data_IF_465440513745
#
_entry.id   IF_465440513745
#
_cell.length_a   1.000
_cell.length_b   1.000
_cell.length_c   1.000
_cell.angle_alpha   90.00
_cell.angle_beta   90.00
_cell.angle_gamma   90.00
#
_symmetry.space_group_name_H-M   'P 1'
#
loop_
_entity.id
_entity.type
_entity.pdbx_description
1 polymer ?
#
# COMPACT_ATOMS: atom_id res chain seq x y z
N UNK A 1 -20.41 -19.77 13.59
CA UNK A 1 -19.31 -20.11 11.79
C UNK A 1 -19.54 -18.36 11.90
N UNK A 2 -18.17 -18.26 11.65
CA UNK A 2 -18.06 -16.94 11.40
C UNK A 2 -17.52 -16.92 9.60
N UNK A 3 -18.15 -16.84 8.73
CA UNK A 3 -17.63 -16.98 7.70
C UNK A 3 -16.53 -16.04 7.08
N UNK A 4 -15.53 -16.70 7.24
CA UNK A 4 -14.64 -15.58 6.51
C UNK A 4 -15.24 -14.96 5.20
N UNK A 5 -14.86 -13.63 4.70
CA UNK A 5 -15.02 -13.31 3.59
C UNK A 5 -14.27 -13.73 2.64
N UNK A 6 -14.77 -14.86 1.82
CA UNK A 6 -14.13 -14.77 0.34
C UNK A 6 -13.33 -13.62 -0.21
N UNK A 7 -12.25 -13.31 -0.30
CA UNK A 7 -11.69 -11.97 -0.96
C UNK A 7 -12.42 -12.63 -2.51
N UNK A 8 -12.88 -11.98 -3.57
CA UNK A 8 -13.60 -12.22 -4.91
C UNK A 8 -11.99 -12.34 -5.66
N UNK A 9 -11.42 -13.33 -5.51
CA UNK A 9 -9.93 -13.61 -6.78
C UNK A 9 -10.01 -12.72 -7.61
N UNK A 10 -9.54 -11.94 -8.60
CA UNK A 10 -9.83 -11.13 -9.68
C UNK A 10 -8.80 -12.71 -10.52
N UNK A 11 -9.87 -12.43 -11.70
CA UNK A 11 -9.11 -13.28 -12.76
C UNK A 11 -8.19 -12.32 -13.54
N UNK A 12 -7.54 -11.53 -13.18
CA UNK A 12 -6.68 -10.80 -13.42
C UNK A 12 -4.81 -10.95 -13.15
N UNK A 13 -4.48 -12.03 -14.51
CA UNK A 13 -3.12 -12.11 -14.20
C UNK A 13 -1.92 -11.11 -13.04
N UNK A 14 -0.97 -11.37 -12.44
CA UNK A 14 -0.39 -11.20 -11.98
C UNK A 14 0.92 -11.66 -11.14
N UNK A 15 2.18 -10.10 -11.19
CA UNK A 15 3.83 -10.89 -11.02
C UNK A 15 4.01 -9.99 -9.74
N UNK A 16 4.81 -10.91 -8.40
CA UNK A 16 5.05 -10.39 -7.86
C UNK A 16 6.93 -9.90 -8.47
N UNK A 17 6.92 -8.53 -8.21
CA UNK A 17 8.31 -7.56 -8.28
C UNK A 17 8.55 -6.68 -7.14
N UNK A 18 10.24 -6.49 -7.53
CA UNK A 18 11.14 -6.04 -6.54
C UNK A 18 10.40 -4.59 -6.62
N UNK A 19 10.66 -3.71 -5.84
CA UNK A 19 10.19 -2.32 -5.80
C UNK A 19 11.31 -1.92 -5.96
N UNK A 20 11.69 -0.56 -6.98
CA UNK A 20 12.59 0.06 -7.04
C UNK A 20 11.94 1.77 -6.79
N UNK A 21 13.27 2.90 -6.42
CA UNK A 21 12.67 3.92 -6.36
C UNK A 21 11.89 4.63 -7.35
N UNK A 22 11.96 4.17 -8.34
CA UNK A 22 11.20 4.82 -9.48
C UNK A 22 9.42 4.12 -9.17
N UNK A 23 8.89 3.62 -8.63
CA UNK A 23 7.68 3.18 -8.47
C UNK A 23 7.18 3.73 -6.96
N UNK A 24 7.50 4.73 -6.55
CA UNK A 24 7.87 5.51 -5.17
C UNK A 24 6.35 5.88 -4.98
N UNK A 25 5.82 6.77 -6.32
CA UNK A 25 4.49 7.88 -7.01
C UNK A 25 3.28 6.88 -6.66
N UNK A 26 3.60 5.55 -7.57
CA UNK A 26 2.51 4.64 -7.80
C UNK A 26 2.13 3.81 -6.91
N UNK A 27 2.90 3.24 -5.78
CA UNK A 27 2.83 2.55 -4.82
C UNK A 27 2.21 3.70 -3.25
N UNK A 28 2.51 5.21 -3.94
CA UNK A 28 2.04 5.92 -2.54
C UNK A 28 0.19 6.22 -3.15
N UNK A 29 0.07 5.95 -4.63
CA UNK A 29 -0.99 6.33 -5.00
C UNK A 29 -2.06 5.06 -4.88
N UNK A 30 -1.58 3.84 -4.67
CA UNK A 30 -2.33 2.54 -3.92
C UNK A 30 -2.93 2.98 -2.41
N UNK A 31 -1.20 3.27 -1.65
CA UNK A 31 -1.44 3.40 0.31
C UNK A 31 -2.77 4.39 0.29
N UNK A 32 -2.72 5.36 -0.48
CA UNK A 32 -3.53 6.55 0.02
C UNK A 32 -5.47 5.94 0.09
N UNK A 33 -5.17 5.42 -1.18
CA UNK A 33 -6.89 4.53 -1.59
C UNK A 33 -7.21 3.97 -0.82
N UNK A 34 -6.34 2.98 0.06
CA UNK A 34 -6.53 1.48 0.34
C UNK A 34 -5.97 1.68 1.95
N UNK A 35 -4.71 1.18 2.08
CA UNK A 35 -3.80 1.25 3.63
C UNK A 35 -4.42 2.38 4.53
N UNK A 36 -4.30 3.81 4.21
CA UNK A 36 -3.83 5.31 5.05
C UNK A 36 -5.40 5.32 5.56
N UNK A 37 -6.30 4.72 4.74
CA UNK A 37 -7.36 5.00 5.08
C UNK A 37 -8.08 3.93 5.99
N UNK A 38 -7.61 2.75 5.74
CA UNK A 38 -8.22 1.51 6.20
C UNK A 38 -7.14 0.61 7.40
N UNK A 39 -6.13 1.61 7.51
CA UNK A 39 -5.36 0.90 8.68
C UNK A 39 -6.07 1.15 10.33
N UNK A 40 -6.25 0.52 10.86
CA UNK A 40 -6.85 0.57 12.50
C UNK A 40 -6.55 1.37 13.26
N UNK A 41 -4.95 1.75 13.72
CA UNK A 41 -4.60 3.06 13.84
C UNK A 41 -5.22 4.42 13.40
N UNK A 42 -4.48 3.93 12.11
CA UNK A 42 -4.91 5.32 11.38
C UNK A 42 -6.00 5.91 11.52
N UNK A 43 -7.10 4.96 11.51
CA UNK A 43 -8.53 5.37 11.69
C UNK A 43 -8.76 5.81 13.58
N UNK A 44 -8.41 5.45 14.28
CA UNK A 44 -8.66 5.48 15.53
C UNK A 44 -8.35 6.90 15.81
N UNK A 45 -6.95 7.11 15.86
CA UNK A 45 -6.64 8.57 15.58
C UNK A 45 -7.15 9.66 14.81
N UNK A 46 -7.91 9.31 13.73
CA UNK A 46 -8.23 10.44 13.01
C UNK A 46 -6.73 10.53 12.27
N UNK A 47 -6.10 9.63 11.44
CA UNK A 47 -4.54 10.17 10.94
C UNK A 47 -4.85 11.34 9.71
N UNK A 48 -6.13 11.06 8.94
CA UNK A 48 -6.22 11.77 7.49
C UNK A 48 -7.77 12.62 7.73
N UNK A 49 -7.88 13.16 9.36
CA UNK A 49 -8.99 13.62 9.75
C UNK A 49 -10.07 12.77 9.87
N UNK A 50 -11.20 14.10 10.44
CA UNK A 50 -12.53 13.42 10.75
C UNK A 50 -13.34 12.74 9.66
N UNK A 51 -12.99 13.22 7.93
CA UNK A 51 -13.65 12.76 7.36
C UNK A 51 -12.38 11.64 6.41
N UNK A 52 -11.38 11.56 6.59
CA UNK A 52 -10.46 10.63 5.60
C UNK A 52 -9.97 10.99 4.15
N UNK A 53 -10.01 12.92 4.14
CA UNK A 53 -10.24 13.49 3.18
C UNK A 53 -8.79 14.38 3.49
N UNK A 54 -8.04 14.10 4.11
CA UNK A 54 -6.85 14.63 4.33
C UNK A 54 -5.55 14.07 3.97
N UNK A 55 -4.27 14.08 4.07
CA UNK A 55 -3.09 13.38 3.83
C UNK A 55 -1.94 14.10 4.95
N UNK A 56 -0.93 12.81 5.32
CA UNK A 56 -0.24 12.85 6.32
C UNK A 56 1.76 12.56 5.49
N UNK A 57 2.29 13.72 5.54
CA UNK A 57 3.03 13.56 4.64
C UNK A 57 4.14 12.73 5.29
N UNK A 58 4.37 13.14 6.73
CA UNK A 58 5.03 11.88 7.22
C UNK A 58 4.86 10.01 7.17
N UNK A 59 4.07 10.06 6.83
CA UNK A 59 3.15 8.92 6.49
C UNK A 59 4.06 8.38 5.70
N UNK A 60 3.92 9.18 4.34
CA UNK A 60 3.99 9.26 3.24
C UNK A 60 5.00 8.38 3.00
N UNK A 61 6.57 9.95 3.42
CA UNK A 61 7.74 9.74 3.87
C UNK A 61 8.34 8.57 3.95
N UNK A 62 7.26 7.92 5.16
CA UNK A 62 7.99 6.61 6.09
C UNK A 62 7.95 6.09 5.09
N UNK A 63 6.72 5.62 4.55
CA UNK A 63 6.43 4.33 3.33
C UNK A 63 7.23 3.94 2.53
N UNK A 64 7.95 5.24 1.97
CA UNK A 64 8.74 5.33 0.54
C UNK A 64 10.29 4.99 1.22
N UNK A 65 10.71 5.76 1.89
CA UNK A 65 11.91 5.95 2.66
C UNK A 65 13.05 4.60 2.53
N UNK A 66 11.84 3.40 2.39
CA UNK A 66 12.42 1.88 2.63
C UNK A 66 13.09 1.78 1.72
N UNK A 67 12.35 2.25 0.37
CA UNK A 67 12.61 1.07 -0.88
C UNK A 67 13.96 1.22 -1.34
N UNK A 68 14.59 2.36 -1.18
CA UNK A 68 16.19 2.00 -1.59
C UNK A 68 17.00 1.07 -1.12
N UNK A 69 16.67 0.20 0.09
CA UNK A 69 17.42 -1.24 0.38
C UNK A 69 16.94 -2.07 -0.69
N UNK A 70 15.74 -1.84 -1.23
CA UNK A 70 15.74 -3.15 -2.33
C UNK A 70 15.03 -4.33 -1.54
N UNK A 71 14.13 -4.22 -0.30
CA UNK A 71 13.83 -5.74 0.53
C UNK A 71 12.31 -5.41 -0.11
N UNK A 72 11.53 -4.40 -0.29
CA UNK A 72 10.28 -4.45 -0.56
C UNK A 72 9.74 -5.07 -1.77
N UNK A 73 8.68 -5.67 -1.98
CA UNK A 73 8.01 -6.54 -2.82
C UNK A 73 6.59 -5.79 -3.52
N UNK A 74 6.26 -5.65 -4.60
CA UNK A 74 5.03 -5.58 -5.48
C UNK A 74 4.16 -6.29 -6.03
N UNK A 75 2.58 -6.86 -6.13
CA UNK A 75 1.97 -7.52 -7.04
C UNK A 75 1.22 -6.34 -7.97
N UNK A 76 1.71 -6.65 -9.49
CA UNK A 76 1.45 -6.28 -10.40
C UNK A 76 1.15 -6.37 -11.38
N UNK A 77 0.14 -6.20 -12.33
CA UNK A 77 -1.04 -6.88 -13.44
C UNK A 77 -0.69 -6.61 -14.46
N UNK A 78 -0.34 -7.22 -15.62
CA UNK A 78 -0.05 -6.61 -16.85
C UNK A 78 -0.15 -5.54 -17.69
N UNK A 79 -1.14 -4.70 -16.61
CA UNK A 79 -1.72 -3.52 -17.24
C UNK A 79 -0.82 -2.31 -16.44
N UNK A 80 0.16 -3.04 -15.43
CA UNK A 80 0.86 -2.26 -14.98
C UNK A 80 0.11 -1.66 -13.78
N UNK A 81 -0.88 -2.09 -12.91
CA UNK A 81 -1.80 -1.34 -11.97
C UNK A 81 -1.52 -2.18 -10.37
N UNK A 82 -0.80 -1.54 -9.48
CA UNK A 82 -0.85 -2.35 -8.44
C UNK A 82 -1.69 -2.58 -7.82
N UNK A 83 -1.58 -4.25 -7.59
CA UNK A 83 -2.33 -5.02 -6.80
C UNK A 83 -2.19 -4.95 -4.93
N UNK A 84 -1.09 -4.75 -4.48
CA UNK A 84 -0.77 -4.84 -3.23
C UNK A 84 0.78 -4.79 -3.14
N UNK A 85 1.39 -4.42 -1.70
CA UNK A 85 2.82 -3.69 -1.68
C UNK A 85 3.22 -4.56 -0.37
N UNK A 86 3.94 -4.98 0.02
CA UNK A 86 5.37 -5.02 1.11
C UNK A 86 6.11 -4.18 1.27
N UNK A 87 6.03 -3.40 1.80
CA UNK A 87 7.03 -2.08 2.16
C UNK A 87 8.26 -3.10 3.44
N UNK A 88 9.46 -3.23 2.98
CA UNK A 88 10.50 -3.63 4.38
C UNK A 88 11.27 -2.95 4.27
N UNK A 89 11.70 -2.91 5.39
CA UNK A 89 12.89 -2.05 5.55
C UNK A 89 13.84 -2.58 6.88
N UNK A 90 15.73 -2.42 7.28
CA UNK A 90 16.10 -2.78 8.01
C UNK A 90 16.23 -2.32 9.20
N UNK A 91 15.96 -2.57 10.40
CA UNK A 91 16.19 -1.89 11.75
C UNK A 91 17.50 -1.42 12.04
#
# INVERSE_FOLDING_TARGET
>A
MVSIPQVAMSDEEYQIVKVTPKDGEKILDHLRKFFFREEPLNIDIKLLGERGDETCEELENYCIETIPEGLSVMAVTNTGRVVGVSLNGQT
#
